data_IF_496028100440
#
_entry.id   IF_496028100440
#
_cell.length_a   1.000
_cell.length_b   1.000
_cell.length_c   1.000
_cell.angle_alpha   90.00
_cell.angle_beta   90.00
_cell.angle_gamma   90.00
#
_symmetry.space_group_name_H-M   'P 1'
#
loop_
_entity.id
_entity.type
_entity.pdbx_description
1 polymer ?
#
# COMPACT_ATOMS: atom_id res chain seq x y z
N UNK A 1 98.04 17.64 -29.73
CA UNK A 1 96.93 18.00 -30.22
C UNK A 1 96.57 16.54 -29.94
N UNK A 2 95.16 17.28 -28.58
CA UNK A 2 94.84 16.28 -28.17
C UNK A 2 93.17 16.66 -27.90
N UNK A 3 92.50 15.66 -28.39
CA UNK A 3 90.56 16.27 -28.77
C UNK A 3 90.88 15.13 -27.44
N UNK A 4 89.77 15.72 -26.81
CA UNK A 4 88.85 15.03 -25.34
C UNK A 4 87.46 15.21 -25.93
N UNK A 5 87.29 13.57 -25.90
CA UNK A 5 85.92 13.28 -26.20
C UNK A 5 85.22 13.45 -24.44
N UNK A 6 83.78 14.03 -24.73
CA UNK A 6 83.33 14.29 -23.18
C UNK A 6 81.68 13.63 -23.39
N UNK A 7 81.36 12.56 -22.51
CA UNK A 7 80.25 11.21 -22.56
C UNK A 7 79.06 12.07 -22.40
N UNK A 8 77.98 12.07 -22.80
CA UNK A 8 76.76 12.37 -22.39
C UNK A 8 76.37 11.63 -20.92
N UNK A 9 75.96 12.38 -19.87
CA UNK A 9 75.25 11.72 -18.66
C UNK A 9 73.72 11.42 -18.59
N UNK A 10 73.46 10.18 -18.28
CA UNK A 10 72.56 9.26 -18.65
C UNK A 10 71.36 10.24 -17.74
N UNK A 11 70.06 10.72 -18.28
CA UNK A 11 69.64 11.30 -17.64
C UNK A 11 68.60 9.87 -17.27
N UNK A 12 68.39 9.62 -15.98
CA UNK A 12 67.22 8.56 -14.91
C UNK A 12 65.90 9.57 -15.14
N UNK A 13 65.21 8.57 -15.86
CA UNK A 13 63.42 9.23 -16.10
C UNK A 13 62.74 8.44 -14.98
N UNK A 14 62.60 9.17 -13.67
CA UNK A 14 62.14 8.48 -12.25
C UNK A 14 60.62 8.75 -13.00
N UNK A 15 59.66 7.32 -13.60
CA UNK A 15 58.34 7.12 -13.95
C UNK A 15 57.51 7.46 -11.98
N UNK A 16 57.07 8.12 -11.82
CA UNK A 16 56.12 8.44 -10.75
C UNK A 16 55.05 8.18 -11.33
N UNK A 17 54.77 6.68 -10.68
CA UNK A 17 53.44 5.77 -10.78
C UNK A 17 52.85 6.20 -9.69
N UNK A 18 51.97 7.38 -10.14
CA UNK A 18 50.38 7.88 -9.28
C UNK A 18 49.75 6.69 -9.12
N UNK A 19 49.60 6.40 -7.62
CA UNK A 19 48.29 5.30 -7.38
C UNK A 19 47.12 6.28 -7.24
N UNK A 20 46.18 6.41 -8.36
CA UNK A 20 44.88 6.31 -8.46
C UNK A 20 44.03 5.60 -7.43
N UNK A 21 43.95 6.05 -6.29
CA UNK A 21 43.02 5.78 -5.35
C UNK A 21 41.29 5.91 -5.44
N UNK A 22 41.10 4.66 -6.62
CA UNK A 22 39.18 4.74 -6.76
C UNK A 22 38.51 4.70 -5.47
N UNK A 23 38.59 5.75 -5.04
CA UNK A 23 37.27 5.47 -3.88
C UNK A 23 35.61 5.64 -4.55
N UNK A 24 35.16 4.06 -4.59
CA UNK A 24 33.95 3.35 -4.77
C UNK A 24 33.56 3.92 -3.93
N UNK A 25 32.67 5.15 -3.85
CA UNK A 25 31.06 5.44 -3.22
C UNK A 25 30.47 4.60 -3.43
N UNK A 26 30.05 3.35 -2.31
CA UNK A 26 28.81 2.86 -2.60
C UNK A 26 27.75 3.48 -2.04
N UNK A 27 26.98 4.05 -2.71
CA UNK A 27 25.71 4.61 -2.21
C UNK A 27 24.96 3.53 -2.47
N UNK A 28 24.81 3.26 -0.70
CA UNK A 28 23.24 2.01 -0.56
C UNK A 28 22.55 2.89 -0.47
N UNK A 29 21.66 2.48 -1.46
CA UNK A 29 20.12 2.88 -2.11
C UNK A 29 19.43 2.08 -0.41
N UNK A 30 18.90 2.86 0.33
CA UNK A 30 18.33 2.54 1.44
C UNK A 30 16.69 2.62 0.83
N UNK A 31 16.85 1.39 0.32
CA UNK A 31 14.87 0.80 0.39
C UNK A 31 13.97 1.17 1.29
N UNK A 32 13.27 2.43 1.22
CA UNK A 32 12.62 2.85 2.53
C UNK A 32 11.37 2.27 2.00
N UNK A 33 11.40 0.72 2.74
CA UNK A 33 9.94 -0.10 2.53
C UNK A 33 9.03 0.55 3.62
N UNK A 34 8.27 1.56 2.70
CA UNK A 34 7.05 2.34 3.41
C UNK A 34 6.33 0.85 3.58
N UNK A 35 5.95 0.49 4.86
CA UNK A 35 5.14 -0.13 5.44
C UNK A 35 3.54 0.30 4.60
N UNK A 36 3.15 -0.33 4.19
CA UNK A 36 2.17 -0.47 3.18
C UNK A 36 0.35 0.25 4.29
N UNK A 37 0.40 0.98 5.18
CA UNK A 37 -0.86 1.36 6.26
C UNK A 37 -0.47 2.20 6.55
N UNK A 38 0.12 3.54 5.59
CA UNK A 38 -0.08 4.55 6.37
C UNK A 38 -1.90 5.30 5.60
N UNK A 39 -2.09 6.17 5.70
CA UNK A 39 -3.56 6.34 4.96
C UNK A 39 -3.20 6.77 3.98
N UNK A 40 -2.33 7.22 3.01
CA UNK A 40 -2.16 7.11 1.73
C UNK A 40 -2.06 6.24 0.86
N UNK A 41 -1.31 5.30 1.51
CA UNK A 41 -1.71 3.77 0.66
C UNK A 41 -2.64 3.17 0.85
N UNK A 42 -3.84 3.38 1.79
CA UNK A 42 -5.41 3.10 1.91
C UNK A 42 -5.59 3.65 0.66
N UNK A 43 -5.51 5.14 0.61
CA UNK A 43 -6.05 6.19 -0.03
C UNK A 43 -5.86 5.68 -1.85
N UNK A 44 -4.42 5.64 -2.27
CA UNK A 44 -3.78 5.13 -3.47
C UNK A 44 -4.24 3.84 -4.02
N UNK A 45 -4.73 2.65 -3.06
CA UNK A 45 -5.32 1.38 -3.79
C UNK A 45 -6.54 1.83 -3.80
N UNK A 46 -7.39 2.39 -3.16
CA UNK A 46 -9.13 2.73 -3.40
C UNK A 46 -8.81 3.40 -4.96
N UNK A 47 -8.26 4.46 -4.56
CA UNK A 47 -8.63 5.49 -6.20
C UNK A 47 -7.99 5.09 -7.10
N UNK A 48 -7.02 4.14 -6.79
CA UNK A 48 -6.75 3.54 -7.85
C UNK A 48 -7.48 2.52 -9.07
N UNK A 49 -8.66 1.84 -8.01
CA UNK A 49 -9.48 0.63 -8.44
C UNK A 49 -11.17 1.88 -8.84
N UNK A 50 -11.04 2.80 -8.39
CA UNK A 50 -12.01 4.01 -8.46
C UNK A 50 -12.01 4.97 -10.07
N UNK A 51 -10.67 4.85 -10.29
CA UNK A 51 -10.48 5.37 -11.24
C UNK A 51 -10.58 4.55 -13.02
N UNK A 52 -10.65 3.21 -12.34
CA UNK A 52 -10.91 2.03 -13.59
C UNK A 52 -12.05 2.02 -13.78
N UNK A 53 -13.06 2.85 -13.02
CA UNK A 53 -14.08 2.67 -13.37
C UNK A 53 -15.24 3.75 -13.66
N UNK A 54 -14.80 5.51 -13.42
CA UNK A 54 -14.60 6.36 -14.02
C UNK A 54 -15.45 6.98 -12.64
N UNK A 55 -15.25 7.00 -11.06
CA UNK A 55 -15.48 7.29 -10.11
C UNK A 55 -14.39 8.31 -9.57
N UNK A 56 -15.30 9.21 -8.48
CA UNK A 56 -14.45 10.34 -8.21
C UNK A 56 -13.54 10.23 -7.16
N UNK A 57 -12.20 9.96 -6.25
CA UNK A 57 -11.37 9.94 -5.79
C UNK A 57 -12.03 9.77 -4.02
N UNK A 58 -11.49 9.01 -3.25
CA UNK A 58 -12.11 9.39 -1.98
C UNK A 58 -10.77 10.27 -1.34
N UNK A 59 -11.11 10.85 -0.04
CA UNK A 59 -10.54 11.33 0.52
C UNK A 59 -9.89 11.20 1.99
N UNK A 60 -8.92 11.38 2.78
CA UNK A 60 -8.68 10.60 3.90
C UNK A 60 -9.82 11.55 5.25
N UNK A 61 -10.65 10.79 5.88
CA UNK A 61 -11.14 11.78 7.39
C UNK A 61 -10.73 10.82 8.15
N UNK A 62 -10.18 12.18 9.12
CA UNK A 62 -9.43 11.18 10.53
C UNK A 62 -10.91 10.63 11.53
N UNK A 63 -12.04 11.26 11.40
CA UNK A 63 -12.84 11.02 12.33
C UNK A 63 -13.49 9.75 12.14
N UNK A 64 -13.81 9.09 10.66
CA UNK A 64 -14.12 8.37 10.06
C UNK A 64 -12.85 7.01 10.42
N UNK A 65 -11.69 7.79 10.63
CA UNK A 65 -10.55 6.91 10.73
C UNK A 65 -10.10 6.15 12.52
N UNK A 66 -10.44 7.32 13.10
CA UNK A 66 -10.77 7.13 14.48
C UNK A 66 -12.17 6.37 14.83
N UNK A 67 -13.23 6.27 14.27
CA UNK A 67 -14.01 5.19 14.30
C UNK A 67 -13.76 3.68 14.20
N UNK A 68 -13.14 3.77 12.91
CA UNK A 68 -12.48 2.16 12.33
C UNK A 68 -11.06 1.91 13.25
N UNK A 69 -10.26 2.75 13.93
CA UNK A 69 -9.38 2.33 14.88
C UNK A 69 -9.82 1.77 16.09
N UNK A 70 -11.33 2.47 16.66
CA UNK A 70 -11.74 2.24 18.10
C UNK A 70 -12.68 1.09 17.90
N UNK A 71 -12.86 -0.06 16.33
CA UNK A 71 -13.53 -0.67 16.44
C UNK A 71 -12.25 -1.56 16.18
N UNK A 72 -11.66 -1.70 15.50
CA UNK A 72 -10.33 -2.58 15.72
C UNK A 72 -9.94 -3.37 16.72
N UNK A 73 -9.30 -2.04 17.82
CA UNK A 73 -9.22 -2.93 19.14
C UNK A 73 -10.10 -3.49 19.97
N UNK A 74 -11.71 -3.66 19.38
CA UNK A 74 -12.73 -4.39 20.28
C UNK A 74 -12.38 -5.53 19.65
N UNK A 75 -11.53 -5.51 18.79
CA UNK A 75 -11.60 -6.83 17.71
C UNK A 75 -10.05 -7.67 18.10
N UNK A 76 -8.97 -7.16 18.99
CA UNK A 76 -7.64 -7.26 19.13
C UNK A 76 -7.36 -8.71 19.64
N UNK A 77 -8.82 -9.11 20.79
CA UNK A 77 -8.76 -10.28 20.72
C UNK A 77 -8.77 -11.52 20.00
N UNK A 78 -9.58 -11.50 19.21
CA UNK A 78 -10.27 -12.53 18.52
C UNK A 78 -10.28 -12.40 17.24
N UNK A 79 -9.83 -11.44 16.57
CA UNK A 79 -9.76 -11.38 14.68
C UNK A 79 -11.09 -11.44 14.43
N UNK A 80 -12.25 -11.41 14.88
CA UNK A 80 -13.02 -11.95 14.23
C UNK A 80 -13.87 -11.11 13.47
N UNK A 81 -14.12 -11.48 11.91
CA UNK A 81 -14.38 -10.29 10.67
C UNK A 81 -16.27 -10.50 11.23
N UNK A 82 -16.59 -9.33 12.25
CA UNK A 82 -17.62 -9.19 12.35
C UNK A 82 -17.81 -7.78 12.43
N UNK A 83 -18.96 -7.24 11.59
CA UNK A 83 -19.52 -5.85 11.08
C UNK A 83 -19.60 -5.08 12.62
N UNK A 84 -19.32 -3.74 12.67
CA UNK A 84 -19.70 -3.13 13.82
C UNK A 84 -20.87 -2.41 14.07
N UNK A 85 -21.49 -2.88 12.39
CA UNK A 85 -23.05 -1.84 13.06
C UNK A 85 -23.45 -0.40 12.92
N UNK A 86 -22.57 0.12 12.48
CA UNK A 86 -22.16 1.42 13.04
C UNK A 86 -23.00 2.18 11.82
N UNK A 87 -22.59 2.94 11.63
CA UNK A 87 -22.82 4.43 10.60
C UNK A 87 -22.24 4.89 9.23
N UNK A 88 -21.07 3.63 9.02
CA UNK A 88 -20.09 3.65 7.87
C UNK A 88 -20.68 2.75 7.19
N UNK A 89 -20.36 2.67 5.77
CA UNK A 89 -20.10 1.50 5.15
C UNK A 89 -19.02 1.09 5.44
N UNK A 90 -18.39 -0.23 5.37
CA UNK A 90 -17.05 -1.07 6.12
C UNK A 90 -17.12 -2.10 5.40
N UNK A 91 -15.70 -2.31 5.26
CA UNK A 91 -15.06 -3.23 4.82
C UNK A 91 -14.23 -4.28 6.03
N UNK A 92 -14.13 -5.45 5.92
CA UNK A 92 -12.97 -6.27 6.99
C UNK A 92 -12.58 -7.02 6.55
N UNK A 93 -10.90 -7.53 6.77
CA UNK A 93 -9.81 -8.33 6.07
C UNK A 93 -8.90 -8.58 7.24
N UNK A 94 -8.60 -10.08 7.52
CA UNK A 94 -7.80 -10.73 8.37
C UNK A 94 -6.62 -11.88 7.74
N UNK A 95 -5.89 -11.41 7.87
CA UNK A 95 -4.47 -12.16 7.21
C UNK A 95 -3.35 -12.18 8.18
N UNK A 96 -2.20 -13.27 8.15
CA UNK A 96 -1.16 -14.20 8.53
C UNK A 96 -0.01 -13.03 8.31
N UNK A 97 1.18 -13.69 9.35
CA UNK A 97 2.53 -13.03 8.48
C UNK A 97 2.16 -11.12 8.08
N UNK A 98 2.95 -10.79 7.19
CA UNK A 98 3.41 -9.21 7.04
C UNK A 98 1.64 -8.73 6.87
N UNK A 99 0.54 -9.11 6.69
CA UNK A 99 -0.52 -8.57 6.14
C UNK A 99 -1.02 -7.08 6.14
N UNK A 100 -0.83 -6.01 4.93
CA UNK A 100 -0.29 -4.84 4.99
C UNK A 100 -1.77 -4.41 4.96
N UNK A 101 -2.08 -3.12 5.35
CA UNK A 101 -3.33 -2.74 5.00
C UNK A 101 -3.90 -2.47 3.46
N UNK A 102 -2.83 -2.27 2.69
CA UNK A 102 -2.98 -2.26 1.09
C UNK A 102 -3.12 -4.05 0.64
N UNK A 103 -2.71 -4.95 1.56
CA UNK A 103 -3.14 -6.30 0.96
C UNK A 103 -4.23 -6.32 1.35
N UNK A 104 -4.83 -5.95 2.56
CA UNK A 104 -6.18 -6.04 2.59
C UNK A 104 -7.90 -5.31 1.92
N UNK A 105 -7.02 -4.43 1.14
CA UNK A 105 -7.56 -3.88 -0.03
C UNK A 105 -7.73 -4.05 -1.04
N UNK A 106 -6.20 -4.72 -1.47
CA UNK A 106 -6.65 -5.48 -3.18
C UNK A 106 -7.47 -6.71 -2.55
N UNK A 107 -7.73 -7.47 -1.82
CA UNK A 107 -8.33 -8.44 -1.43
C UNK A 107 -9.84 -7.72 -2.05
N UNK A 108 -10.28 -6.99 -1.73
CA UNK A 108 -11.60 -6.62 -1.60
C UNK A 108 -11.71 -6.06 -2.98
N UNK A 109 -10.53 -5.54 -4.10
CA UNK A 109 -10.16 -4.91 -5.23
C UNK A 109 -10.32 -6.47 -6.06
N UNK A 110 -9.94 -7.17 -5.49
CA UNK A 110 -9.99 -8.37 -6.22
C UNK A 110 -11.40 -9.13 -6.64
N UNK A 111 -12.31 -8.97 -5.41
CA UNK A 111 -13.64 -9.60 -5.87
C UNK A 111 -14.29 -8.73 -7.21
N UNK A 112 -13.90 -7.80 -7.93
CA UNK A 112 -14.28 -7.38 -9.23
C UNK A 112 -14.25 -8.13 -10.36
N UNK A 113 -13.60 -9.83 -10.48
CA UNK A 113 -13.76 -10.51 -11.40
C UNK A 113 -15.14 -11.48 -10.90
N UNK A 114 -16.12 -11.19 -9.65
CA UNK A 114 -17.35 -11.97 -9.64
C UNK A 114 -18.34 -10.80 -9.39
N UNK A 115 -17.96 -9.72 -10.13
CA UNK A 115 -19.39 -8.19 -10.18
C UNK A 115 -19.43 -8.65 -11.65
N UNK A 116 -21.07 -8.75 -11.55
CA UNK A 116 -21.56 -8.42 -12.95
C UNK A 116 -22.54 -6.86 -12.97
N UNK A 117 -21.62 -6.20 -13.89
CA UNK A 117 -22.13 -4.43 -14.03
C UNK A 117 -23.62 -4.50 -14.76
N UNK A 118 -23.87 -5.32 -15.67
CA UNK A 118 -25.08 -5.12 -16.41
C UNK A 118 -26.06 -5.33 -15.80
N UNK A 119 -26.11 -6.41 -14.49
CA UNK A 119 -27.43 -6.87 -13.93
C UNK A 119 -26.80 -6.58 -12.29
N UNK A 120 -26.07 -5.38 -11.74
CA UNK A 120 -25.51 -5.41 -10.65
C UNK A 120 -25.37 -6.56 -9.43
N UNK A 121 -25.25 -7.72 -9.82
CA UNK A 121 -25.03 -8.57 -9.16
C UNK A 121 -23.63 -9.46 -9.14
N UNK A 122 -23.37 -10.14 -7.79
CA UNK A 122 -22.45 -11.23 -7.67
C UNK A 122 -22.45 -12.47 -8.12
N UNK A 123 -21.37 -13.04 -9.18
CA UNK A 123 -21.42 -14.31 -9.54
C UNK A 123 -22.09 -15.15 -8.91
N UNK A 124 -22.94 -16.41 -9.12
CA UNK A 124 -23.74 -17.10 -8.08
C UNK A 124 -22.76 -17.60 -7.09
N UNK A 125 -23.07 -17.77 -5.85
CA UNK A 125 -21.76 -18.36 -4.85
C UNK A 125 -21.01 -17.77 -4.66
N UNK A 126 -20.60 -16.23 -5.32
CA UNK A 126 -18.98 -15.80 -4.62
C UNK A 126 -19.52 -14.33 -4.08
N UNK A 127 -18.66 -13.91 -3.56
CA UNK A 127 -18.75 -12.36 -2.64
C UNK A 127 -17.77 -11.26 -3.46
N UNK A 128 -19.06 -10.13 -3.98
CA UNK A 128 -18.64 -8.77 -4.64
C UNK A 128 -18.92 -7.25 -3.65
N UNK A 129 -19.08 -7.69 -2.59
CA UNK A 129 -19.67 -6.61 -1.86
C UNK A 129 -18.56 -5.66 -1.21
N UNK A 130 -17.72 -6.33 -1.14
CA UNK A 130 -15.99 -5.27 -0.79
C UNK A 130 -15.98 -5.33 -2.02
N UNK A 131 -16.01 -5.14 -3.04
CA UNK A 131 -15.53 -4.49 -3.85
C UNK A 131 -16.17 -3.42 -4.60
N UNK A 132 -17.79 -3.86 -4.79
CA UNK A 132 -18.87 -2.52 -4.78
C UNK A 132 -18.57 -1.62 -3.70
N UNK A 133 -18.59 -1.64 -2.65
CA UNK A 133 -18.01 -0.47 -1.68
C UNK A 133 -16.91 0.08 -1.93
N UNK A 134 -15.55 -0.49 -2.56
CA UNK A 134 -14.81 -0.07 -2.88
C UNK A 134 -14.96 1.19 -3.79
N UNK A 135 -15.53 0.60 -4.89
CA UNK A 135 -15.98 1.51 -5.84
C UNK A 135 -17.30 2.08 -6.20
N UNK A 136 -17.79 2.56 -4.80
CA UNK A 136 -19.13 2.96 -4.53
C UNK A 136 -19.06 4.52 -4.84
N UNK A 137 -19.87 5.17 -5.63
CA UNK A 137 -19.32 5.97 -6.29
C UNK A 137 -19.71 7.64 -5.33
N UNK A 138 -20.57 7.44 -4.11
CA UNK A 138 -21.17 8.68 -3.39
C UNK A 138 -20.20 7.86 -2.52
N UNK A 139 -19.43 7.29 -1.89
CA UNK A 139 -18.46 6.73 -0.65
C UNK A 139 -17.31 7.97 -0.77
N UNK A 140 -17.35 8.97 -0.56
CA UNK A 140 -16.28 10.08 -0.82
C UNK A 140 -15.27 10.58 0.58
N UNK A 141 -15.38 9.76 1.73
CA UNK A 141 -14.33 9.65 2.46
C UNK A 141 -14.10 8.01 3.12
N UNK A 142 -13.04 8.41 3.50
CA UNK A 142 -12.33 7.14 3.83
C UNK A 142 -11.50 6.72 5.21
N UNK A 143 -11.37 5.81 6.29
CA UNK A 143 -10.98 6.19 7.19
C UNK A 143 -10.75 4.41 7.46
N UNK A 144 -9.31 4.07 8.10
CA UNK A 144 -8.79 2.66 8.27
C UNK A 144 -8.00 2.52 9.22
N UNK A 145 -8.22 1.39 9.70
CA UNK A 145 -7.13 1.44 11.01
C UNK A 145 -6.78 -0.65 11.16
N UNK A 146 -5.89 -0.59 11.31
CA UNK A 146 -4.94 -2.38 11.36
C UNK A 146 -4.41 -2.85 12.79
N UNK A 147 -4.41 -3.77 12.96
CA UNK A 147 -4.68 -3.86 14.46
C UNK A 147 -4.13 -4.95 14.62
N UNK A 148 -3.11 -5.78 15.06
CA UNK A 148 -2.51 -7.35 15.66
C UNK A 148 -3.48 -7.61 16.23
N UNK A 149 -3.93 -9.33 16.12
CA UNK A 149 -4.73 -9.68 17.36
C UNK A 149 -3.90 -10.58 18.09
N UNK A 150 -4.32 -10.83 19.13
CA UNK A 150 -3.42 -11.61 20.44
C UNK A 150 -3.29 -12.70 20.26
N UNK A 151 -4.97 -13.51 20.23
CA UNK A 151 -5.25 -15.06 19.86
C UNK A 151 -4.37 -15.91 19.07
N UNK A 152 -4.07 -14.95 17.93
CA UNK A 152 -3.09 -15.82 16.83
C UNK A 152 -2.28 -14.91 16.10
N UNK A 153 -2.00 -13.84 16.54
CA UNK A 153 -0.60 -12.83 15.79
C UNK A 153 -1.26 -12.54 14.22
N UNK A 154 -2.57 -12.74 13.87
CA UNK A 154 -2.58 -12.04 12.82
C UNK A 154 -3.22 -10.55 12.90
N UNK A 155 -3.56 -10.18 11.46
CA UNK A 155 -3.73 -8.76 11.51
C UNK A 155 -5.34 -8.37 10.95
N UNK A 156 -5.68 -7.60 12.30
CA UNK A 156 -6.95 -7.38 11.56
C UNK A 156 -7.62 -6.08 10.66
N UNK A 157 -7.87 -5.76 9.38
CA UNK A 157 -8.29 -4.54 8.76
C UNK A 157 -9.66 -4.36 8.77
N UNK A 158 -9.83 -3.21 9.13
CA UNK A 158 -11.04 -2.50 8.69
C UNK A 158 -10.71 -1.27 7.68
N UNK A 159 -11.62 -0.95 7.05
CA UNK A 159 -12.02 0.49 6.57
C UNK A 159 -13.35 0.95 6.15
N UNK A 160 -13.88 2.13 6.90
CA UNK A 160 -14.93 2.64 7.08
C UNK A 160 -15.23 3.51 6.27
N UNK A 161 -16.30 3.91 5.72
CA UNK A 161 -16.45 4.41 4.18
C UNK A 161 -18.18 5.71 5.02
N UNK A 162 -17.65 6.87 4.18
CA UNK A 162 -18.73 7.86 4.61
C UNK A 162 -19.15 8.60 3.25
N UNK A 163 -20.18 8.68 2.30
CA UNK A 163 -21.66 8.27 2.80
C UNK A 163 -21.51 6.37 3.03
N UNK A 164 -22.34 5.81 3.53
CA UNK A 164 -21.89 4.35 3.57
C UNK A 164 -22.38 3.76 2.18
N UNK A 165 -22.09 2.67 1.65
CA UNK A 165 -22.41 2.12 -0.01
C UNK A 165 -22.95 0.93 0.00
N UNK A 166 -23.42 -0.12 -0.99
CA UNK A 166 -23.87 -1.19 -0.85
C UNK A 166 -25.30 -1.33 -0.89
N UNK A 167 -25.95 -0.23 -0.89
CA UNK A 167 -27.68 -0.09 -0.78
C UNK A 167 -28.72 -0.93 -1.72
N UNK A 168 -29.04 -1.87 -0.92
CA UNK A 168 -30.28 -3.12 -1.51
C UNK A 168 -30.59 -2.04 -3.25
N UNK A 169 -30.38 -2.49 -4.33
CA UNK A 169 -31.18 -2.51 -5.50
C UNK A 169 -30.06 -0.94 -6.12
N UNK A 170 -29.27 -0.97 -5.69
CA UNK A 170 -28.78 0.65 -6.13
C UNK A 170 -27.46 -0.03 -6.41
N UNK A 171 -27.00 0.85 -7.69
CA UNK A 171 -25.69 0.16 -8.54
C UNK A 171 -24.12 1.29 -8.00
N UNK A 172 -22.88 0.82 -7.86
CA UNK A 172 -22.02 0.96 -6.99
C UNK A 172 -21.34 2.05 -8.31
N UNK A 173 -21.71 2.48 -9.32
CA UNK A 173 -21.14 3.42 -10.32
C UNK A 173 -22.10 3.42 -11.73
#
# INVERSE_FOLDING_TARGET
MSTHHQTPIDQLLTCQMGSFTLIFFLTTLATITHAQNSPQDYLNAHNSARAQVGVGNMVWNATVAAYAQNYANQRIGDCNLVHSGGPYGENLAEGSGTFTGTAGVNLWIDEKRYYEYITNTCTNGQVCGHYTQVVWRNSIQLGCARVQCTNNGWWFIICSYYPPGNYAGQAPY
#
